data_IF_031096735978
#
_entry.id   IF_031096735978
#
_cell.length_a   1.000
_cell.length_b   1.000
_cell.length_c   1.000
_cell.angle_alpha   90.00
_cell.angle_beta   90.00
_cell.angle_gamma   90.00
#
_symmetry.space_group_name_H-M   'P 1'
#
loop_
_entity.id
_entity.type
_entity.pdbx_description
1 polymer ?
#
# COMPACT_ATOMS: atom_id res chain seq x y z
N UNK A 1 9.82 -15.40 9.71
CA UNK A 1 8.72 -14.21 10.52
C UNK A 1 7.50 -14.65 10.05
N UNK A 2 6.91 -15.26 9.11
CA UNK A 2 5.79 -15.72 8.19
C UNK A 2 5.11 -16.60 9.39
N UNK A 3 5.78 -17.76 9.60
CA UNK A 3 5.86 -19.36 10.43
C UNK A 3 5.27 -18.61 11.77
N UNK A 4 5.76 -17.35 12.37
CA UNK A 4 5.90 -16.77 13.53
C UNK A 4 4.50 -15.82 13.47
N UNK A 5 3.82 -15.42 12.56
CA UNK A 5 2.21 -14.66 12.93
C UNK A 5 3.07 -13.16 12.28
N UNK A 6 4.05 -12.56 12.49
CA UNK A 6 4.24 -11.07 12.12
C UNK A 6 3.90 -10.34 11.38
N UNK A 7 3.36 -11.15 9.99
CA UNK A 7 2.33 -10.54 9.29
C UNK A 7 0.60 -10.23 9.42
N UNK A 8 0.52 -10.89 10.31
CA UNK A 8 -0.84 -10.92 10.60
C UNK A 8 -1.00 -10.94 12.22
N UNK A 9 -0.34 -10.49 12.91
CA UNK A 9 -0.61 -9.73 14.13
C UNK A 9 -2.14 -9.38 14.92
N UNK A 10 -2.42 -8.75 14.17
CA UNK A 10 -3.79 -7.51 13.91
C UNK A 10 -5.08 -8.34 13.55
N UNK A 11 -4.57 -9.28 12.00
CA UNK A 11 -5.47 -9.60 11.49
C UNK A 11 -6.22 -10.71 12.06
N UNK A 12 -7.90 -10.64 12.17
CA UNK A 12 -8.58 -11.43 12.44
C UNK A 12 -8.40 -13.14 12.28
N UNK A 13 -8.53 -13.88 13.16
CA UNK A 13 -8.12 -15.52 12.98
C UNK A 13 -9.21 -16.29 11.81
N UNK A 14 -10.83 -15.25 11.42
CA UNK A 14 -11.28 -16.02 10.11
C UNK A 14 -10.21 -15.61 8.95
N UNK A 15 -9.58 -14.84 8.79
CA UNK A 15 -8.79 -14.34 7.84
C UNK A 15 -7.34 -15.27 7.88
N UNK A 16 -7.06 -16.02 9.00
CA UNK A 16 -5.62 -16.44 8.91
C UNK A 16 -4.56 -15.53 9.59
N UNK A 17 -5.58 -14.43 10.07
CA UNK A 17 -4.43 -13.79 11.37
C UNK A 17 -4.23 -14.09 13.12
N UNK A 18 -3.52 -13.82 13.86
CA UNK A 18 -3.76 -13.87 15.09
C UNK A 18 -4.40 -13.08 16.11
N UNK A 19 -5.55 -12.19 15.26
CA UNK A 19 -6.25 -11.39 16.08
C UNK A 19 -6.01 -10.77 17.15
N UNK A 20 -4.84 -10.21 17.93
CA UNK A 20 -4.18 -9.51 18.38
C UNK A 20 -4.81 -7.90 18.44
N UNK A 21 -4.21 -7.64 19.53
CA UNK A 21 -4.68 -6.18 20.13
C UNK A 21 -3.26 -5.24 19.55
N UNK A 22 -3.93 -4.05 18.59
CA UNK A 22 -2.76 -3.16 17.81
C UNK A 22 -1.61 -3.02 19.06
N UNK A 23 -1.67 -2.98 20.56
CA UNK A 23 -0.32 -3.05 21.53
C UNK A 23 0.27 -4.63 21.19
N UNK A 24 0.22 -5.19 21.08
CA UNK A 24 0.58 -6.28 20.26
C UNK A 24 1.67 -5.81 18.91
N UNK A 25 1.66 -5.73 18.13
CA UNK A 25 2.07 -5.12 17.12
C UNK A 25 3.26 -4.23 17.62
N UNK A 26 2.92 -3.26 18.44
CA UNK A 26 3.68 -2.28 18.82
C UNK A 26 5.07 -2.84 19.70
N UNK A 27 4.66 -3.94 20.68
CA UNK A 27 5.65 -4.87 21.36
C UNK A 27 7.12 -5.76 20.16
N UNK A 28 6.11 -6.17 19.26
CA UNK A 28 7.18 -6.86 18.36
C UNK A 28 7.28 -5.98 17.15
N UNK A 29 6.98 -4.81 17.15
CA UNK A 29 7.48 -3.87 15.99
C UNK A 29 8.93 -3.69 17.11
N UNK A 30 8.60 -3.13 18.10
CA UNK A 30 9.74 -2.68 19.31
C UNK A 30 11.15 -3.42 19.49
N UNK A 31 11.04 -5.19 19.36
CA UNK A 31 11.79 -6.19 19.55
C UNK A 31 12.49 -6.27 18.17
N UNK A 32 11.65 -6.51 17.25
CA UNK A 32 12.41 -6.99 15.68
C UNK A 32 13.19 -5.45 15.74
N UNK A 33 12.98 -4.32 15.83
CA UNK A 33 13.52 -3.07 15.50
C UNK A 33 14.37 -2.65 16.57
N UNK A 34 14.73 -3.75 17.70
CA UNK A 34 15.93 -3.45 18.50
C UNK A 34 17.09 -4.04 17.86
N UNK A 35 17.01 -5.42 17.07
CA UNK A 35 18.07 -6.49 15.88
C UNK A 35 18.34 -5.49 14.69
N UNK A 36 17.18 -5.07 14.44
CA UNK A 36 17.08 -4.62 13.01
C UNK A 36 16.07 -3.86 12.55
N UNK A 37 15.77 -2.45 12.68
CA UNK A 37 15.10 -1.53 12.01
C UNK A 37 14.50 -1.89 10.76
N UNK A 38 15.18 -2.76 9.81
CA UNK A 38 14.23 -2.91 8.37
C UNK A 38 13.47 -4.26 8.53
N UNK A 39 13.87 -4.88 9.58
CA UNK A 39 12.81 -6.50 10.07
C UNK A 39 12.08 -5.69 10.94
N UNK A 40 12.17 -4.58 11.73
CA UNK A 40 10.86 -4.22 12.45
C UNK A 40 9.73 -3.81 11.36
N UNK A 41 10.47 -2.85 10.16
CA UNK A 41 9.37 -2.29 9.63
C UNK A 41 8.97 -3.25 8.36
N UNK A 42 9.37 -4.65 8.20
CA UNK A 42 8.48 -5.67 7.16
C UNK A 42 6.71 -5.95 7.81
N UNK A 43 6.77 -6.03 9.17
CA UNK A 43 5.10 -6.49 9.64
C UNK A 43 4.47 -4.79 9.88
N UNK A 44 5.05 -3.43 9.70
CA UNK A 44 4.40 -2.84 10.10
C UNK A 44 3.94 -2.62 8.29
N UNK A 45 4.26 -2.54 7.47
CA UNK A 45 3.89 -2.52 5.95
C UNK A 45 2.37 -3.51 5.94
N UNK A 46 2.63 -4.79 6.03
CA UNK A 46 1.43 -5.87 6.45
C UNK A 46 0.05 -4.82 7.27
N UNK A 47 0.80 -4.45 8.29
CA UNK A 47 -0.66 -4.04 9.32
C UNK A 47 -0.93 -2.73 8.36
N UNK A 48 -0.82 -1.75 7.83
CA UNK A 48 -0.97 -0.23 7.15
C UNK A 48 -1.87 -1.03 6.29
N UNK A 49 -1.43 -2.00 5.52
CA UNK A 49 -2.78 -2.54 4.29
C UNK A 49 -4.15 -3.13 4.90
N UNK A 50 -3.89 -4.04 5.98
CA UNK A 50 -4.86 -4.69 6.93
C UNK A 50 -6.00 -4.09 7.14
N UNK A 51 -5.22 -3.39 7.70
CA UNK A 51 -6.28 -1.91 8.53
C UNK A 51 -7.06 -1.77 7.20
N UNK A 52 -6.50 -0.84 6.54
CA UNK A 52 -7.04 -0.10 5.51
C UNK A 52 -8.23 -0.90 5.20
N UNK A 53 -7.76 -2.68 4.72
CA UNK A 53 -8.86 -3.27 4.03
C UNK A 53 -9.91 -4.11 4.94
N UNK A 54 -9.49 -3.88 6.09
CA UNK A 54 -10.82 -4.10 7.42
C UNK A 54 -11.59 -2.96 7.72
N UNK A 55 -10.92 -2.08 7.60
CA UNK A 55 -12.12 -0.64 7.63
C UNK A 55 -13.15 -0.22 6.46
N UNK A 56 -12.12 -0.17 5.15
CA UNK A 56 -12.72 0.22 4.28
C UNK A 56 -13.22 -0.66 3.14
N UNK A 57 -12.73 -2.11 2.89
CA UNK A 57 -12.74 -3.20 1.57
C UNK A 57 -13.65 -4.05 2.37
N UNK A 58 -14.76 -3.89 0.69
CA UNK A 58 -15.85 -5.29 0.41
C UNK A 58 -15.19 -6.85 1.42
N UNK A 59 -16.43 -7.32 1.81
CA UNK A 59 -15.97 -8.63 2.14
C UNK A 59 -15.56 -9.56 0.92
N UNK A 60 -15.63 -9.35 -0.06
CA UNK A 60 -14.52 -10.06 -1.05
C UNK A 60 -13.81 -9.82 -1.06
N UNK A 61 -13.07 -8.96 -0.78
CA UNK A 61 -11.98 -7.89 -0.75
C UNK A 61 -10.71 -8.23 0.31
N UNK A 62 -11.57 -8.24 1.37
CA UNK A 62 -11.08 -8.90 2.65
C UNK A 62 -10.29 -10.45 2.72
N UNK A 63 -11.21 -11.10 2.12
CA UNK A 63 -11.32 -13.03 1.80
C UNK A 63 -10.10 -13.14 0.53
N UNK A 64 -10.27 -12.24 -0.52
CA UNK A 64 -9.28 -11.40 -1.26
C UNK A 64 -7.72 -11.89 -0.88
N UNK A 65 -7.31 -11.04 0.33
CA UNK A 65 -6.21 -10.07 0.65
C UNK A 65 -5.56 -10.62 1.83
N UNK A 66 -6.39 -10.67 2.98
CA UNK A 66 -6.25 -10.37 4.52
C UNK A 66 -5.20 -12.11 4.29
N UNK A 67 -5.98 -12.62 4.24
CA UNK A 67 -5.17 -14.25 4.15
C UNK A 67 -3.80 -14.48 3.81
N UNK A 68 -3.97 -14.19 2.64
CA UNK A 68 -2.48 -14.12 1.75
C UNK A 68 -1.57 -13.08 2.42
N UNK A 69 -1.68 -11.59 3.04
CA UNK A 69 -0.90 -10.53 3.72
C UNK A 69 -0.30 -11.49 5.33
N UNK A 70 -1.62 -12.25 5.94
CA UNK A 70 -1.04 -12.63 7.20
C UNK A 70 0.00 -13.40 6.91
N UNK A 71 -0.49 -14.42 5.85
CA UNK A 71 0.54 -15.85 5.72
C UNK A 71 2.37 -14.54 4.60
N UNK A 72 2.28 -14.12 4.27
CA UNK A 72 3.38 -13.14 3.91
C UNK A 72 3.67 -13.77 2.45
N UNK A 73 2.65 -14.10 1.91
CA UNK A 73 2.59 -14.51 0.45
C UNK A 73 2.19 -12.96 -0.70
N UNK A 74 1.43 -12.30 -0.24
CA UNK A 74 1.50 -10.82 -0.74
C UNK A 74 2.32 -9.84 0.11
N UNK A 75 3.11 -9.12 -0.62
CA UNK A 75 3.97 -8.40 0.95
C UNK A 75 3.16 -6.50 0.37
N UNK A 76 2.57 -6.37 0.87
CA UNK A 76 1.71 -4.82 0.85
C UNK A 76 2.89 -3.53 1.01
N UNK A 77 2.49 -2.35 0.17
CA UNK A 77 2.80 -0.69 0.25
C UNK A 77 2.41 -0.09 0.65
N UNK A 78 2.08 1.12 1.29
CA UNK A 78 1.61 2.35 1.03
C UNK A 78 2.18 2.97 0.28
N UNK A 79 1.35 4.01 -0.74
CA UNK A 79 1.76 4.43 -1.96
C UNK A 79 0.37 6.12 -1.62
N UNK A 80 1.62 6.59 -0.93
CA UNK A 80 0.52 8.06 -0.32
C UNK A 80 1.19 9.13 -0.69
N UNK A 81 2.61 9.62 -0.57
CA UNK A 81 3.09 10.59 -0.43
C UNK A 81 3.60 10.77 -1.91
N UNK A 82 3.82 12.20 -2.32
CA UNK A 82 4.17 13.24 -3.64
C UNK A 82 5.21 14.04 -3.54
N UNK A 83 6.16 14.09 -4.03
CA UNK A 83 7.19 14.80 -4.36
C UNK A 83 6.91 16.63 -3.32
N UNK A 84 5.90 17.13 -3.68
CA UNK A 84 5.45 17.76 -2.94
C UNK A 84 4.67 17.70 -1.62
N UNK A 85 3.90 16.49 -1.66
CA UNK A 85 2.65 16.76 -0.58
C UNK A 85 3.07 15.26 0.24
N UNK A 86 4.08 15.88 1.24
CA UNK A 86 3.46 14.43 2.49
C UNK A 86 2.50 14.45 3.21
N UNK A 87 2.37 15.25 4.18
CA UNK A 87 1.64 15.21 5.56
C UNK A 87 0.35 15.83 5.03
N UNK A 88 0.14 16.68 3.46
CA UNK A 88 -1.24 17.42 3.51
C UNK A 88 -1.58 16.75 1.82
N UNK A 89 -2.18 15.19 2.27
CA UNK A 89 -2.57 14.30 1.59
C UNK A 89 -3.66 14.61 0.61
N UNK A 90 -4.26 15.60 1.49
CA UNK A 90 -5.82 15.97 0.69
C UNK A 90 -5.73 16.89 -0.23
N UNK A 91 -4.52 17.26 -0.69
CA UNK A 91 -4.30 17.90 -2.23
C UNK A 91 -3.23 17.11 -3.39
N UNK A 92 -3.32 15.83 -2.56
CA UNK A 92 -2.66 15.02 -3.69
C UNK A 92 -2.91 15.51 -5.49
N UNK A 93 -1.99 15.36 -6.05
CA UNK A 93 -2.38 15.55 -7.58
C UNK A 93 -2.61 14.38 -8.57
N UNK A 94 -1.92 12.91 -8.16
CA UNK A 94 -1.61 11.74 -8.88
C UNK A 94 -3.36 11.39 -9.22
N UNK A 95 -3.61 11.13 -10.00
CA UNK A 95 -5.11 10.98 -10.67
C UNK A 95 -5.47 9.83 -11.40
N UNK A 96 -6.84 9.19 -11.11
CA UNK A 96 -7.26 8.41 -11.98
C UNK A 96 -8.56 8.45 -12.74
N UNK A 97 -8.26 7.85 -13.61
CA UNK A 97 -9.84 8.01 -14.45
C UNK A 97 -10.53 6.84 -14.85
N UNK A 98 -11.49 6.89 -14.62
CA UNK A 98 -12.11 5.44 -15.07
C UNK A 98 -12.54 5.54 -16.78
N UNK A 99 -12.20 4.23 -17.01
CA UNK A 99 -12.38 4.12 -18.76
C UNK A 99 -11.92 2.58 -18.29
N UNK A 100 -13.26 1.88 -19.54
CA UNK A 100 -14.03 0.70 -19.18
C UNK A 100 -13.25 -0.09 -18.31
N UNK A 101 -13.95 -0.47 -17.24
CA UNK A 101 -13.68 -0.90 -16.15
C UNK A 101 -12.92 -1.03 -15.35
N UNK A 102 -11.38 0.12 -15.61
CA UNK A 102 -10.43 0.33 -14.75
C UNK A 102 -10.04 1.45 -14.97
N UNK A 103 -9.44 1.52 -13.57
CA UNK A 103 -8.80 3.10 -13.79
C UNK A 103 -7.29 3.30 -14.77
N UNK A 104 -7.19 4.34 -15.53
CA UNK A 104 -5.65 4.65 -15.82
C UNK A 104 -5.48 5.60 -14.46
N UNK A 105 -4.21 5.67 -13.85
CA UNK A 105 -3.81 6.02 -12.95
C UNK A 105 -2.66 6.96 -13.98
N UNK A 106 -2.75 8.30 -13.71
CA UNK A 106 -1.46 9.18 -13.93
C UNK A 106 -1.01 10.11 -12.68
N UNK A 107 0.27 10.50 -12.78
CA UNK A 107 1.33 11.14 -11.35
C UNK A 107 2.12 10.54 -11.14
N UNK A 108 3.13 10.63 -9.64
CA UNK A 108 4.37 10.54 -9.53
C UNK A 108 3.74 10.64 -7.67
N UNK A 109 4.48 9.37 -7.09
CA UNK A 109 4.76 9.04 -6.12
C UNK A 109 6.24 9.08 -5.35
N UNK A 110 5.93 9.21 -4.07
CA UNK A 110 7.53 9.05 -3.76
C UNK A 110 7.39 8.90 -2.18
N UNK A 111 8.90 8.65 -1.99
CA UNK A 111 9.28 7.76 -0.32
C UNK A 111 8.65 6.41 -0.09
N UNK A 112 8.20 5.70 -1.06
CA UNK A 112 7.38 4.23 -1.09
C UNK A 112 8.76 3.53 -0.88
N UNK A 113 8.36 3.21 1.07
CA UNK A 113 8.95 1.95 1.23
C UNK A 113 8.49 0.52 0.46
N UNK A 114 9.79 -0.12 -0.19
CA UNK A 114 9.50 -1.68 -0.37
C UNK A 114 8.96 -1.55 -1.94
N UNK A 115 8.29 -0.17 -2.35
CA UNK A 115 7.74 0.06 -3.64
C UNK A 115 8.28 -1.15 -4.87
N UNK A 116 9.16 -1.63 -5.22
CA UNK A 116 9.75 -2.51 -6.24
C UNK A 116 9.37 -3.57 -5.85
N UNK A 117 9.94 -4.40 -4.45
CA UNK A 117 9.10 -5.32 -4.07
C UNK A 117 7.54 -6.10 -3.73
N UNK A 118 7.49 -5.05 -3.18
CA UNK A 118 5.33 -5.61 -2.94
C UNK A 118 4.48 -5.76 -4.21
N UNK A 119 3.54 -6.42 -3.75
CA UNK A 119 3.07 -7.60 -4.54
C UNK A 119 2.14 -6.20 -4.62
N UNK A 120 1.59 -5.50 -3.93
CA UNK A 120 0.24 -4.94 -3.54
C UNK A 120 0.22 -3.53 -3.30
N UNK A 121 -0.07 -2.53 -3.87
CA UNK A 121 -0.19 -1.21 -3.37
C UNK A 121 -1.74 -0.77 -2.78
N UNK A 122 -1.46 -0.49 -1.44
CA UNK A 122 -2.53 0.94 -1.09
C UNK A 122 -2.04 1.78 -1.57
N UNK A 123 -2.92 2.55 -2.92
CA UNK A 123 -2.49 3.64 -3.58
C UNK A 123 -3.73 4.73 -3.71
N UNK A 124 -2.95 5.78 -2.99
CA UNK A 124 -4.13 6.72 -2.47
C UNK A 124 -4.20 7.78 -4.18
N UNK A 125 -5.12 7.88 -4.73
CA UNK A 125 -5.27 8.62 -5.93
C UNK A 125 -6.42 9.77 -5.99
N UNK A 126 -6.55 10.56 -6.57
CA UNK A 126 -7.42 11.84 -6.85
C UNK A 126 -8.49 11.16 -8.30
N UNK A 127 -9.23 10.56 -7.63
CA UNK A 127 -10.66 10.93 -8.97
C UNK A 127 -11.90 11.26 -9.48
N UNK A 128 -11.70 12.32 -8.16
CA UNK A 128 -13.00 13.32 -8.36
C UNK A 128 -12.08 14.78 -8.56
N UNK A 129 -11.72 15.25 -10.27
CA UNK A 129 -10.69 16.64 -10.36
C UNK A 129 -11.45 17.74 -10.07
N UNK A 130 -13.05 17.84 -9.74
CA UNK A 130 -13.69 18.87 -9.28
C UNK A 130 -13.51 19.54 -8.16
N UNK A 131 -13.16 18.21 -7.34
CA UNK A 131 -12.98 18.74 -5.47
C UNK A 131 -11.37 18.28 -5.40
N UNK A 132 -11.30 19.89 -4.54
CA UNK A 132 -9.59 20.12 -4.46
C UNK A 132 -9.53 19.28 -3.12
N UNK A 133 -10.18 18.84 -2.20
CA UNK A 133 -10.13 18.06 -0.79
C UNK A 133 -9.74 16.97 -0.55
N UNK A 134 -10.10 16.50 0.35
CA UNK A 134 -10.00 14.93 0.42
C UNK A 134 -11.20 14.36 0.01
N UNK A 135 -12.49 14.54 -0.33
CA UNK A 135 -13.13 14.15 -0.26
C UNK A 135 -13.58 13.34 -2.33
N UNK A 136 -12.37 13.86 -2.89
CA UNK A 136 -11.87 13.93 -3.89
C UNK A 136 -10.63 12.34 -4.18
N UNK A 137 -11.11 11.98 -2.84
CA UNK A 137 -9.86 10.67 -3.13
C UNK A 137 -10.41 9.40 -3.47
N UNK A 138 -9.47 9.07 -3.37
CA UNK A 138 -10.12 7.22 -3.75
C UNK A 138 -8.63 6.72 -3.46
N UNK A 139 -8.85 4.94 -2.72
CA UNK A 139 -7.95 4.26 -2.65
C UNK A 139 -8.04 2.95 -3.45
N UNK A 140 -6.80 2.20 -3.80
CA UNK A 140 -6.72 1.19 -4.73
C UNK A 140 -6.16 0.28 -4.06
N UNK A 141 -6.36 -1.10 -4.07
CA UNK A 141 -5.97 -2.10 -3.68
C UNK A 141 -5.17 -2.53 -5.63
N UNK A 142 -4.08 -1.56 -5.27
CA UNK A 142 -3.30 -2.14 -6.94
C UNK A 142 -1.97 -3.05 -6.74
N UNK A 143 -2.68 -4.08 -7.91
CA UNK A 143 -1.73 -5.24 -7.96
C UNK A 143 -0.28 -4.91 -9.00
N UNK A 144 0.53 -5.64 -8.08
CA UNK A 144 1.65 -5.51 -9.65
C UNK A 144 2.78 -6.60 -9.46
N UNK A 145 3.79 -6.62 -10.15
CA UNK A 145 4.78 -8.06 -10.64
C UNK A 145 6.30 -6.96 -9.63
N UNK A 146 6.67 -7.64 -8.73
CA UNK A 146 7.54 -7.64 -7.90
C UNK A 146 9.03 -6.94 -9.21
N UNK A 147 10.06 -6.22 -8.64
CA UNK A 147 10.80 -6.24 -9.24
C UNK A 147 12.03 -7.46 -9.93
N UNK A 148 12.17 -7.16 -10.48
CA UNK A 148 13.31 -8.04 -11.28
C UNK A 148 14.67 -7.98 -11.51
N UNK A 149 15.84 -8.66 -11.79
CA UNK A 149 17.30 -8.32 -11.82
C UNK A 149 17.21 -7.19 -12.62
N UNK A 150 16.51 -6.98 -13.53
CA UNK A 150 16.79 -5.80 -14.61
C UNK A 150 15.57 -4.62 -14.30
N UNK A 151 14.84 -4.84 -14.01
CA UNK A 151 13.91 -3.49 -13.84
C UNK A 151 13.39 -3.69 -11.81
N UNK A 152 13.16 -2.23 -11.62
CA UNK A 152 12.47 -2.07 -10.01
C UNK A 152 11.05 -2.42 -10.46
N UNK A 153 10.36 -1.89 -11.45
CA UNK A 153 8.96 -1.63 -11.89
C UNK A 153 8.45 -1.82 -13.49
N UNK A 154 8.24 -3.04 -13.47
CA UNK A 154 8.00 -4.09 -14.45
C UNK A 154 6.88 -3.92 -14.89
N UNK A 155 5.62 -3.50 -13.97
CA UNK A 155 4.08 -3.60 -14.96
C UNK A 155 4.43 -2.09 -16.23
N UNK A 156 3.65 -2.11 -17.07
CA UNK A 156 3.29 -1.60 -18.29
C UNK A 156 3.06 -0.43 -17.23
N UNK A 157 3.45 1.07 -17.62
CA UNK A 157 2.63 2.33 -17.09
C UNK A 157 3.79 2.52 -15.82
N UNK A 158 4.29 1.85 -15.47
CA UNK A 158 5.08 2.09 -13.98
C UNK A 158 6.47 2.68 -14.67
N UNK A 159 7.12 3.59 -13.93
CA UNK A 159 8.57 3.68 -13.37
C UNK A 159 9.00 4.21 -12.21
N UNK A 160 10.40 4.30 -12.76
CA UNK A 160 10.70 4.93 -11.24
C UNK A 160 12.17 4.30 -10.78
N UNK A 161 12.49 4.64 -9.18
CA UNK A 161 13.99 4.23 -9.16
C UNK A 161 14.16 4.43 -7.50
N UNK A 162 15.41 4.22 -6.83
CA UNK A 162 15.55 3.90 -5.80
C UNK A 162 15.99 4.80 -5.00
N UNK A 163 15.68 5.83 -4.23
CA UNK A 163 16.03 6.92 -3.56
C UNK A 163 17.10 6.48 -2.53
N UNK A 164 18.51 7.23 -2.71
CA UNK A 164 19.18 7.10 -1.52
C UNK A 164 18.74 7.13 -0.09
N UNK A 165 18.95 6.84 1.06
CA UNK A 165 19.03 7.26 2.05
C UNK A 165 20.11 7.04 2.90
N UNK A 166 20.23 7.29 3.81
CA UNK A 166 20.97 8.13 4.97
C UNK A 166 20.57 7.26 6.40
N UNK A 167 20.81 5.97 6.53
CA UNK A 167 19.81 5.28 7.54
C UNK A 167 19.05 4.06 7.14
N UNK A 168 18.28 3.79 7.54
CA UNK A 168 16.96 2.84 7.29
C UNK A 168 17.18 1.91 6.91
N UNK A 169 18.54 0.91 7.52
CA UNK A 169 19.19 0.34 6.64
C UNK A 169 18.55 -1.00 6.66
N UNK A 170 18.87 -1.64 5.35
CA UNK A 170 17.83 -2.91 5.34
C UNK A 170 16.47 -2.50 4.58
N UNK A 171 16.10 -1.28 4.45
CA UNK A 171 14.73 -0.79 3.74
C UNK A 171 15.50 0.02 2.74
N UNK A 172 14.59 -0.21 1.50
CA UNK A 172 15.01 0.40 0.00
C UNK A 172 13.50 1.52 0.18
N UNK A 173 13.66 2.65 -0.47
CA UNK A 173 12.64 3.61 -0.70
C UNK A 173 12.72 4.21 -2.02
N UNK A 174 11.54 4.17 -2.56
CA UNK A 174 11.50 4.38 -4.07
C UNK A 174 10.20 5.25 -4.60
N UNK A 175 11.07 6.33 -5.65
CA UNK A 175 10.02 7.10 -6.26
C UNK A 175 9.54 6.11 -7.73
N UNK A 176 8.04 6.51 -7.81
CA UNK A 176 7.49 5.84 -8.61
C UNK A 176 6.65 6.71 -9.48
N UNK A 177 6.53 6.71 -10.78
CA UNK A 177 5.74 7.42 -12.04
C UNK A 177 4.90 6.05 -12.25
N UNK A 178 3.62 6.84 -12.90
CA UNK A 178 2.77 6.46 -12.88
C UNK A 178 1.77 7.20 -14.61
N UNK A 179 1.99 6.03 -15.81
CA UNK A 179 1.65 6.93 -16.79
C UNK A 179 0.48 5.87 -17.55
N UNK A 180 -0.80 6.23 -17.23
CA UNK A 180 -1.38 5.36 -18.03
C UNK A 180 -1.74 4.00 -17.50
N UNK A 181 -0.89 3.74 -16.10
CA UNK A 181 -0.99 2.26 -15.29
C UNK A 181 -2.35 1.95 -15.01
N UNK A 182 -2.59 0.74 -15.37
CA UNK A 182 -3.98 0.32 -15.02
C UNK A 182 -4.16 -0.34 -14.39
N UNK A 183 -5.41 0.19 -13.38
CA UNK A 183 -5.70 -0.42 -12.23
C UNK A 183 -7.55 -1.26 -12.55
N UNK A 184 -7.94 -2.76 -12.31
CA UNK A 184 -9.41 -2.81 -12.50
C UNK A 184 -9.80 -2.10 -11.89
N UNK A 185 -11.01 -1.81 -11.81
CA UNK A 185 -12.38 -0.91 -10.97
C UNK A 185 -12.56 -1.65 -10.02
N UNK A 186 -12.75 -3.10 -10.20
CA UNK A 186 -13.17 -3.93 -8.14
C UNK A 186 -11.42 -3.31 -7.62
N UNK A 187 -10.36 -3.07 -8.06
CA UNK A 187 -9.96 -2.81 -6.68
C UNK A 187 -9.61 -1.04 -6.43
N UNK A 188 -10.77 -0.67 -6.49
CA UNK A 188 -11.39 0.27 -5.43
C UNK A 188 -11.74 -0.18 -4.24
N UNK A 189 -10.86 0.19 -2.95
CA UNK A 189 -10.91 -0.20 -2.02
C UNK A 189 -12.89 0.53 -1.23
N UNK A 190 -13.60 -0.37 -1.14
CA UNK A 190 -14.47 -0.43 -0.63
C UNK A 190 -15.71 -0.04 -1.84
N UNK A 191 -15.69 -0.26 -3.44
CA UNK A 191 -16.60 -0.60 -4.21
C UNK A 191 -16.83 1.35 -4.30
N UNK A 192 -16.33 2.32 -3.61
CA UNK A 192 -17.05 3.66 -3.62
C UNK A 192 -16.10 4.55 -3.62
N UNK A 193 -15.98 5.31 -4.61
CA UNK A 193 -14.81 7.06 -4.94
C UNK A 193 -15.23 8.26 -3.82
N UNK A 194 -14.34 8.90 -3.22
CA UNK A 194 -14.22 9.83 -2.88
C UNK A 194 -13.83 9.20 -0.87
N UNK A 195 -13.97 7.70 -0.59
CA UNK A 195 -13.73 7.42 0.26
C UNK A 195 -12.31 7.28 0.98
N UNK A 196 -11.43 7.48 0.22
CA UNK A 196 -9.88 7.07 -0.01
C UNK A 196 -9.17 7.55 1.59
N UNK A 197 -9.49 8.78 1.92
CA UNK A 197 -9.00 9.60 3.21
C UNK A 197 -9.81 9.18 4.68
N UNK A 198 -10.87 8.63 3.95
CA UNK A 198 -11.73 8.27 5.41
C UNK A 198 -11.16 6.82 5.66
N UNK A 199 -10.64 5.98 5.31
CA UNK A 199 -10.09 4.77 5.20
C UNK A 199 -8.74 4.83 5.96
N UNK A 200 -7.99 6.12 5.55
CA UNK A 200 -6.45 6.34 6.63
C UNK A 200 -6.90 6.67 8.06
#
# INVERSE_FOLDING_TARGET
MSELGVFGLTIPEKYGGLGLEKKAMCIVSEELSRGWIGVGSLGTRSEIAAELILIGGSEAQKEKYLNKIASGEIFPTAVFSEPDIGSDLAHLKTRGKLVDNKYLINGNKTWITHGARADLMTLLVRTNNELTDHKGLSMFLAEKPRETEDEFFPAKGMSGGEINVIGYRGMKEFDIGFDNFEVPSENLLGEEEGKGFVHL
#
